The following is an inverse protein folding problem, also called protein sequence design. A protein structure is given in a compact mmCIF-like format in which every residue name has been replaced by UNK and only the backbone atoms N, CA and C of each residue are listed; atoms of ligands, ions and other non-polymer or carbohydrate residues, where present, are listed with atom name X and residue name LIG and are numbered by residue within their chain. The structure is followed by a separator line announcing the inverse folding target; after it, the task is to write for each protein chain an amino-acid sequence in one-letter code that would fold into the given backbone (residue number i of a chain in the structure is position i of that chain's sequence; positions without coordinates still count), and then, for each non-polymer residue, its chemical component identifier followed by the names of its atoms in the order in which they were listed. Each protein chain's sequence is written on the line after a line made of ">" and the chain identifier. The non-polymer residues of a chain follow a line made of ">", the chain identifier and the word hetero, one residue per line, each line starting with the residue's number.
data_IF_064730399905
#
_entry.id   IF_064730399905
#
_cell.length_a   1.000
_cell.length_b   1.000
_cell.length_c   1.000
_cell.angle_alpha   90.00
_cell.angle_beta   90.00
_cell.angle_gamma   90.00
#
_symmetry.space_group_name_H-M   'P 1'
#
loop_
_entity.id
_entity.type
_entity.pdbx_description
1 polymer ?
#
# COMPACT_ATOMS: atom_id res chain seq x y z
N UNK A 1 15.34 21.10 8.38
CA UNK A 1 15.83 19.95 9.21
C UNK A 1 17.35 20.36 8.21
N UNK A 2 17.45 19.82 7.16
CA UNK A 2 18.84 20.43 6.30
C UNK A 2 19.89 20.94 6.37
N UNK A 3 19.29 22.31 6.71
CA UNK A 3 19.63 23.58 7.14
C UNK A 3 20.48 23.43 8.69
N UNK A 4 19.87 23.01 9.17
CA UNK A 4 19.87 22.86 10.92
C UNK A 4 21.10 22.33 11.39
N UNK A 5 21.62 21.34 10.20
CA UNK A 5 22.52 20.25 10.31
C UNK A 5 23.85 21.33 10.03
N UNK A 6 23.90 22.34 9.29
CA UNK A 6 25.13 23.23 9.40
C UNK A 6 25.02 24.90 9.52
N UNK A 7 23.71 25.03 10.64
CA UNK A 7 23.43 26.46 10.86
C UNK A 7 23.29 27.20 9.71
N UNK A 8 23.38 26.79 8.37
CA UNK A 8 23.09 27.35 7.06
C UNK A 8 21.98 28.34 6.66
N UNK A 9 21.59 28.85 7.67
CA UNK A 9 20.67 29.76 7.01
C UNK A 9 20.02 31.05 6.36
N UNK A 10 21.47 31.35 5.93
CA UNK A 10 21.87 32.35 5.23
C UNK A 10 21.49 31.43 3.47
N UNK A 11 21.83 32.30 2.16
CA UNK A 11 21.65 31.65 1.01
C UNK A 11 22.50 32.18 0.18
N UNK A 12 23.97 31.48 0.43
CA UNK A 12 25.41 32.35 -0.01
C UNK A 12 25.34 31.54 -1.34
N UNK A 13 24.59 30.75 -1.85
CA UNK A 13 24.85 29.20 -3.12
C UNK A 13 23.50 29.60 -3.41
N UNK A 14 23.57 30.13 -4.96
CA UNK A 14 22.48 30.77 -5.90
C UNK A 14 22.20 29.40 -6.44
N UNK A 15 22.37 28.14 -6.44
CA UNK A 15 22.21 26.47 -6.88
C UNK A 15 21.61 26.29 -5.77
N UNK A 16 21.61 26.33 -4.96
CA UNK A 16 20.36 25.59 -3.58
C UNK A 16 19.73 27.35 -2.62
N UNK A 17 19.41 28.24 -3.39
CA UNK A 17 18.94 28.88 -2.40
C UNK A 17 17.20 28.88 -2.43
N UNK A 18 16.70 28.05 -3.53
CA UNK A 18 15.60 27.93 -3.49
C UNK A 18 15.51 26.81 -2.81
N UNK A 19 13.53 26.75 -2.36
CA UNK A 19 13.44 25.53 -1.45
C UNK A 19 13.78 24.00 -2.93
N UNK A 20 13.12 23.97 -3.80
CA UNK A 20 12.98 23.07 -4.85
C UNK A 20 14.29 22.93 -5.41
N UNK A 21 15.39 23.89 -5.46
CA UNK A 21 16.87 23.26 -5.86
C UNK A 21 17.59 23.07 -4.79
N UNK A 22 17.41 23.25 -3.26
CA UNK A 22 18.20 22.76 -1.81
C UNK A 22 17.13 21.05 -1.51
N UNK A 23 16.04 21.26 -1.49
CA UNK A 23 15.54 19.43 -2.06
C UNK A 23 16.31 18.48 -2.97
N UNK A 24 16.48 18.96 -4.10
CA UNK A 24 17.22 18.36 -5.10
C UNK A 24 17.97 17.98 -4.85
N UNK A 25 19.08 19.39 -4.10
CA UNK A 25 20.63 18.88 -4.02
C UNK A 25 20.45 17.86 -2.83
N UNK A 26 19.68 18.27 -1.62
CA UNK A 26 19.21 16.76 -0.66
C UNK A 26 19.77 15.43 -1.49
N UNK A 27 18.71 15.05 -2.33
CA UNK A 27 18.56 13.89 -3.68
C UNK A 27 19.65 13.70 -3.69
N UNK A 28 20.15 14.38 -4.34
CA UNK A 28 21.32 14.79 -5.47
C UNK A 28 22.39 14.11 -4.76
N UNK A 29 23.07 14.47 -3.21
CA UNK A 29 23.79 13.96 -2.31
C UNK A 29 23.51 12.83 -1.60
N UNK A 30 22.69 12.25 -1.25
CA UNK A 30 22.25 11.29 -0.48
C UNK A 30 21.82 11.61 0.70
N UNK A 31 21.59 12.48 1.03
CA UNK A 31 21.17 12.74 2.63
C UNK A 31 19.59 12.59 2.93
N UNK A 32 19.27 11.34 2.58
CA UNK A 32 17.88 11.53 2.56
C UNK A 32 17.16 11.21 3.70
N UNK A 33 17.93 10.93 5.13
CA UNK A 33 17.59 10.97 6.70
C UNK A 33 16.39 12.56 6.78
N UNK A 34 17.08 13.23 5.80
CA UNK A 34 16.34 14.55 6.13
C UNK A 34 15.02 14.86 5.98
N UNK A 35 14.52 13.88 4.78
CA UNK A 35 13.37 13.43 4.47
C UNK A 35 12.39 12.43 5.29
N UNK A 36 12.77 12.05 6.50
CA UNK A 36 11.96 11.32 7.44
C UNK A 36 10.96 12.26 8.16
N UNK A 37 11.72 13.68 8.16
CA UNK A 37 10.61 14.57 8.80
C UNK A 37 9.35 14.88 8.45
N UNK A 38 8.65 14.38 7.43
CA UNK A 38 7.86 14.97 6.78
C UNK A 38 6.88 14.13 6.13
N UNK A 39 5.90 13.67 6.64
CA UNK A 39 4.80 12.13 6.58
C UNK A 39 3.91 12.53 5.74
N UNK A 40 3.11 11.48 4.97
CA UNK A 40 1.85 11.41 4.02
C UNK A 40 1.41 10.09 4.77
N UNK A 41 -0.12 10.15 4.86
CA UNK A 41 -1.23 9.02 5.23
C UNK A 41 -2.30 8.89 4.36
N UNK A 42 -2.52 7.59 3.70
CA UNK A 42 -3.17 7.77 2.89
C UNK A 42 -4.07 6.63 3.58
N UNK A 43 -5.37 6.49 3.24
CA UNK A 43 -6.77 5.51 3.02
C UNK A 43 -6.49 4.63 2.12
N UNK A 44 -6.47 3.31 2.35
CA UNK A 44 -6.56 2.62 0.85
C UNK A 44 -7.60 1.43 1.03
N UNK A 45 -8.31 1.29 0.40
CA UNK A 45 -9.68 0.91 -0.04
C UNK A 45 -9.51 -0.18 -1.62
N UNK A 46 -10.37 -0.94 -2.03
CA UNK A 46 -10.22 -2.07 -2.75
C UNK A 46 -8.92 -2.83 -3.08
N UNK A 47 -8.51 -2.86 -1.59
CA UNK A 47 -7.04 -3.81 -1.91
C UNK A 47 -7.78 -4.86 -1.79
N UNK A 48 -6.48 -6.24 -2.18
CA UNK A 48 -6.80 -7.23 -1.44
C UNK A 48 -6.18 -7.48 -0.30
N UNK A 49 -6.28 -8.90 0.31
CA UNK A 49 -5.45 -9.27 1.35
C UNK A 49 -4.26 -9.81 1.16
N UNK A 50 -4.13 -10.35 -0.03
CA UNK A 50 -2.22 -11.07 -0.77
C UNK A 50 -2.04 -9.42 -0.57
N UNK A 51 -2.21 -8.63 -0.92
CA UNK A 51 -1.45 -7.16 -1.45
C UNK A 51 -1.23 -7.12 0.00
N UNK A 52 -2.14 -6.78 0.69
CA UNK A 52 -1.87 -5.88 2.00
C UNK A 52 -0.85 -6.84 3.08
N UNK A 53 -0.52 -8.00 2.35
CA UNK A 53 0.38 -9.21 3.38
C UNK A 53 1.63 -8.83 2.65
N UNK A 54 2.13 -8.61 1.51
CA UNK A 54 3.02 -7.56 0.83
C UNK A 54 3.35 -6.52 1.39
N UNK A 55 2.45 -5.71 1.65
CA UNK A 55 2.58 -4.44 1.69
C UNK A 55 3.31 -3.82 3.15
N UNK A 56 2.57 -4.84 4.04
CA UNK A 56 3.30 -4.84 5.66
C UNK A 56 4.25 -5.00 5.87
N UNK A 57 4.80 -5.57 4.97
CA UNK A 57 6.46 -6.05 4.97
C UNK A 57 7.24 -4.59 5.04
N UNK A 58 6.99 -3.75 4.16
CA UNK A 58 7.92 -2.75 4.47
C UNK A 58 7.35 -1.91 6.08
N UNK A 59 8.26 -2.11 6.68
CA UNK A 59 8.34 -1.77 8.76
C UNK A 59 8.88 -0.25 8.62
N UNK A 60 8.76 0.73 8.16
CA UNK A 60 9.16 1.59 8.55
C UNK A 60 7.90 2.69 7.87
N UNK A 61 6.26 2.29 7.77
CA UNK A 61 5.19 2.54 7.67
C UNK A 61 4.63 2.46 9.05
N UNK A 62 3.58 3.06 9.54
CA UNK A 62 2.48 2.42 10.25
C UNK A 62 1.20 1.81 9.78
N UNK A 63 0.61 1.23 10.32
CA UNK A 63 -0.84 0.91 9.65
C UNK A 63 -1.93 1.18 10.71
N UNK A 64 -3.05 0.76 9.97
CA UNK A 64 -4.41 0.34 10.69
C UNK A 64 -5.30 -0.26 9.50
N UNK A 65 -5.46 -1.41 9.83
CA UNK A 65 -5.99 -2.11 9.00
C UNK A 65 -8.12 -2.55 9.54
N UNK A 66 -8.33 -3.12 8.93
CA UNK A 66 -10.02 -3.29 8.73
C UNK A 66 -9.65 -5.08 9.47
N UNK A 67 -9.94 -5.09 10.56
CA UNK A 67 -9.96 -6.79 10.86
C UNK A 67 -10.79 -7.64 10.70
N UNK A 68 -10.75 -8.66 10.52
CA UNK A 68 -11.79 -9.57 9.90
C UNK A 68 -11.87 -10.61 11.26
N UNK A 69 -11.25 -9.87 12.20
CA UNK A 69 -11.87 -10.55 13.43
C UNK A 69 -12.59 -9.49 14.43
N UNK A 70 -13.11 -8.84 14.09
CA UNK A 70 -14.13 -7.89 14.53
C UNK A 70 -15.24 -7.52 13.80
N UNK A 71 -14.74 -7.40 12.22
CA UNK A 71 -15.95 -6.66 11.27
C UNK A 71 -16.49 -7.87 10.67
N UNK A 72 -17.77 -7.87 10.36
CA UNK A 72 -18.26 -8.75 9.31
C UNK A 72 -18.51 -8.45 8.14
N UNK A 73 -18.03 -9.66 7.18
CA UNK A 73 -17.86 -10.18 6.07
C UNK A 73 -18.47 -10.99 5.51
N UNK A 74 -19.78 -11.03 5.82
CA UNK A 74 -21.10 -12.00 4.90
C UNK A 74 -21.09 -10.63 3.32
N UNK A 75 -21.08 -9.90 3.74
CA UNK A 75 -20.95 -8.88 2.22
C UNK A 75 -19.38 -8.15 1.82
N UNK A 76 -18.69 -8.97 1.79
CA UNK A 76 -17.14 -8.84 1.73
C UNK A 76 -16.93 -8.53 0.55
N UNK A 77 -16.67 -7.35 0.12
CA UNK A 77 -16.13 -7.13 -1.42
C UNK A 77 -15.10 -7.78 -1.35
N UNK A 78 -14.82 -8.59 -3.27
CA UNK A 78 -13.45 -8.64 -3.65
C UNK A 78 -12.68 -8.53 -4.83
N UNK A 79 -11.28 -8.37 -5.00
CA UNK A 79 -10.64 -7.74 -5.37
C UNK A 79 -10.14 -8.50 -6.72
N UNK A 80 -10.26 -8.20 -7.84
CA UNK A 80 -10.03 -9.07 -9.08
C UNK A 80 -8.43 -8.51 -9.07
N UNK A 81 -7.67 -9.69 -9.19
CA UNK A 81 -6.21 -9.45 -9.85
C UNK A 81 -6.20 -8.46 -11.41
N UNK A 82 -5.07 -7.74 -11.20
CA UNK A 82 -5.32 -6.67 -12.76
C UNK A 82 -5.15 -8.13 -13.90
N UNK A 83 -4.63 -9.57 -13.84
CA UNK A 83 -4.04 -10.10 -14.80
C UNK A 83 -5.75 -11.11 -15.07
N UNK A 84 -6.51 -10.72 -14.74
CA UNK A 84 -7.95 -11.18 -15.29
C UNK A 84 -9.08 -10.50 -15.04
N UNK A 85 -8.76 -9.07 -14.82
CA UNK A 85 -9.66 -7.86 -14.96
C UNK A 85 -10.41 -7.43 -16.24
N UNK A 86 -9.88 -7.87 -17.72
CA UNK A 86 -10.10 -7.73 -18.77
C UNK A 86 -11.33 -9.18 -19.32
N UNK A 87 -10.99 -10.04 -18.57
CA UNK A 87 -11.64 -11.14 -18.96
C UNK A 87 -13.11 -11.94 -18.02
N UNK A 88 -14.01 -11.82 -19.21
CA UNK A 88 -15.17 -12.22 -18.68
C UNK A 88 -15.52 -13.68 -17.73
N UNK A 89 -14.80 -14.80 -18.70
CA UNK A 89 -15.02 -16.08 -18.49
C UNK A 89 -14.08 -15.76 -16.75
N UNK A 90 -13.16 -15.53 -16.36
CA UNK A 90 -12.33 -15.49 -15.73
C UNK A 90 -12.68 -14.78 -14.73
N UNK A 91 -12.99 -13.67 -14.95
CA UNK A 91 -13.96 -12.61 -13.73
C UNK A 91 -15.44 -13.60 -13.02
N UNK A 92 -15.83 -14.33 -13.68
CA UNK A 92 -17.03 -15.42 -13.78
C UNK A 92 -16.52 -16.44 -12.69
N UNK A 93 -15.88 -17.50 -13.20
CA UNK A 93 -15.09 -18.27 -12.15
C UNK A 93 -14.18 -17.62 -10.89
N UNK A 94 -13.67 -16.65 -10.78
CA UNK A 94 -13.00 -15.44 -9.87
C UNK A 94 -14.42 -15.31 -8.79
N UNK A 95 -15.56 -14.76 -9.22
CA UNK A 95 -16.81 -14.26 -8.61
C UNK A 95 -17.42 -15.71 -8.26
N UNK A 96 -17.55 -16.66 -8.48
CA UNK A 96 -18.03 -17.93 -8.13
C UNK A 96 -17.69 -18.67 -6.90
N UNK A 97 -15.81 -18.47 -6.84
CA UNK A 97 -15.42 -19.13 -5.90
C UNK A 97 -15.43 -18.53 -4.68
N UNK A 98 -15.22 -16.72 -4.83
CA UNK A 98 -15.52 -16.10 -3.45
C UNK A 98 -17.16 -15.67 -3.07
N UNK A 99 -18.23 -16.31 -4.13
CA UNK A 99 -19.19 -16.33 -3.32
C UNK A 99 -19.45 -17.98 -2.40
N UNK A 100 -18.97 -18.93 -3.10
CA UNK A 100 -18.34 -20.12 -3.00
C UNK A 100 -17.92 -19.95 -1.17
N UNK A 101 -16.70 -19.29 -1.30
CA UNK A 101 -16.05 -18.98 0.06
C UNK A 101 -17.40 -18.30 1.25
N UNK A 102 -18.35 -17.46 0.75
CA UNK A 102 -18.64 -16.13 1.76
C UNK A 102 -19.65 -17.34 2.04
N UNK A 103 -20.03 -18.52 1.42
CA UNK A 103 -21.91 -19.15 1.96
C UNK A 103 -20.84 -19.97 3.01
N UNK A 104 -20.19 -20.55 2.73
CA UNK A 104 -19.08 -21.38 4.02
C UNK A 104 -18.50 -20.55 5.03
N UNK A 105 -18.14 -19.19 4.32
CA UNK A 105 -18.23 -18.45 5.86
C UNK A 105 -19.05 -18.09 6.48
N UNK A 106 -20.25 -17.61 6.10
CA UNK A 106 -22.03 -17.34 7.01
C UNK A 106 -21.90 -19.09 7.86
N UNK A 107 -21.99 -19.90 7.27
CA UNK A 107 -22.60 -21.61 7.93
C UNK A 107 -21.28 -21.70 8.96
N UNK A 108 -20.12 -21.47 8.62
CA UNK A 108 -19.23 -21.95 9.29
C UNK A 108 -19.30 -20.85 10.85
N UNK A 109 -19.57 -19.65 10.36
CA UNK A 109 -19.94 -18.38 11.68
C UNK A 109 -21.11 -18.64 12.45
N UNK A 110 -22.15 -19.35 11.80
CA UNK A 110 -23.36 -19.58 12.18
C UNK A 110 -23.50 -20.54 13.93
N UNK A 111 -22.81 -21.61 12.96
CA UNK A 111 -22.34 -22.91 13.92
C UNK A 111 -21.29 -22.87 14.89
N UNK A 112 -20.57 -21.98 14.73
CA UNK A 112 -19.52 -21.52 15.66
C UNK A 112 -19.86 -20.64 16.83
N UNK A 113 -21.15 -19.57 16.22
CA UNK A 113 -22.09 -19.18 17.55
C UNK A 113 -22.78 -19.43 17.76
N UNK A 114 -23.21 -20.44 17.34
CA UNK A 114 -24.45 -21.67 18.31
C UNK A 114 -23.32 -22.43 19.47
N UNK A 115 -22.23 -22.96 18.83
CA UNK A 115 -21.11 -23.42 20.18
C UNK A 115 -20.97 -22.87 21.04
N UNK A 116 -20.49 -21.23 20.74
CA UNK A 116 -19.94 -21.05 21.55
C UNK A 116 -20.56 -20.07 23.08
N UNK A 117 -22.31 -20.46 22.66
CA UNK A 117 -22.87 -20.37 23.57
C UNK A 117 -22.73 -18.62 24.70
N UNK A 118 -22.25 -18.59 25.54
CA UNK A 118 -22.69 -16.99 26.03
C UNK A 118 -21.23 -16.77 26.41
N UNK A 119 -20.47 -17.67 25.70
CA UNK A 119 -18.57 -17.49 25.93
C UNK A 119 -18.46 -15.93 25.94
N UNK A 120 -16.91 -15.45 26.62
CA UNK A 120 -16.37 -14.20 26.73
C UNK A 120 -15.94 -14.06 25.18
N UNK A 121 -15.81 -12.79 24.35
CA UNK A 121 -15.64 -12.29 23.41
C UNK A 121 -16.21 -13.34 21.98
N UNK A 122 -17.61 -14.12 22.30
CA UNK A 122 -17.51 -15.37 21.45
C UNK A 122 -17.56 -14.74 19.77
N UNK A 123 -18.25 -13.56 19.70
CA UNK A 123 -18.25 -13.13 18.38
C UNK A 123 -16.82 -12.93 17.69
N UNK A 124 -15.66 -12.70 18.44
CA UNK A 124 -14.26 -12.69 17.95
C UNK A 124 -13.65 -13.97 17.64
N UNK A 125 -13.95 -14.95 18.75
CA UNK A 125 -13.86 -16.28 18.38
C UNK A 125 -14.40 -17.13 17.34
N UNK A 126 -15.64 -16.74 17.00
CA UNK A 126 -16.41 -17.50 15.77
C UNK A 126 -15.55 -16.88 15.02
N UNK A 127 -15.46 -15.39 14.67
CA UNK A 127 -15.24 -14.78 13.46
C UNK A 127 -13.59 -15.00 12.54
N UNK A 128 -13.11 -15.24 13.81
CA UNK A 128 -11.25 -15.47 13.34
C UNK A 128 -11.50 -16.89 13.10
N UNK A 129 -12.12 -17.86 13.39
CA UNK A 129 -11.89 -19.04 12.91
C UNK A 129 -12.30 -19.33 11.73
N UNK A 130 -13.65 -18.80 11.80
CA UNK A 130 -15.11 -18.87 10.11
C UNK A 130 -14.00 -18.32 8.72
N UNK A 131 -13.44 -17.01 9.43
CA UNK A 131 -12.67 -16.49 8.38
C UNK A 131 -11.49 -17.24 7.53
N UNK A 132 -11.03 -18.30 8.10
CA UNK A 132 -10.26 -19.43 7.15
C UNK A 132 -10.55 -19.41 6.06
N UNK A 133 -12.00 -19.66 5.65
CA UNK A 133 -12.28 -20.06 3.94
C UNK A 133 -12.40 -18.40 3.04
N UNK A 134 -12.27 -17.35 3.78
CA UNK A 134 -12.35 -16.09 3.05
C UNK A 134 -10.95 -16.09 2.34
N UNK A 135 -10.96 -15.86 0.57
CA UNK A 135 -9.97 -15.73 -0.52
C UNK A 135 -9.47 -14.82 -0.08
N UNK A 136 -7.62 -14.89 -0.55
CA UNK A 136 -6.68 -13.87 -0.79
C UNK A 136 -7.32 -12.54 -1.16
N UNK A 137 -8.13 -12.62 -2.01
CA UNK A 137 -9.07 -11.62 -2.74
C UNK A 137 -10.03 -10.83 -2.16
N UNK A 138 -10.17 -11.85 -0.77
CA UNK A 138 -11.12 -10.35 0.26
C UNK A 138 -10.46 -9.27 0.58
N UNK A 139 -11.54 -7.73 0.00
CA UNK A 139 -11.07 -6.69 0.11
C UNK A 139 -10.44 -6.39 1.53
N UNK A 140 -9.85 -5.36 1.80
CA UNK A 140 -9.12 -4.87 3.19
C UNK A 140 -8.96 -3.37 2.56
N UNK A 141 -9.19 -2.43 4.20
CA UNK A 141 -8.90 -0.78 4.03
C UNK A 141 -7.76 -1.23 4.84
N UNK A 142 -7.24 0.01 4.67
CA UNK A 142 -5.63 0.01 5.62
C UNK A 142 -5.62 1.68 5.23
N UNK A 143 -5.12 2.30 6.77
CA UNK A 143 -4.44 3.83 6.79
C UNK A 143 -3.08 3.47 6.67
N UNK A 144 -2.67 3.88 5.73
CA UNK A 144 -0.68 4.10 5.78
C UNK A 144 -0.26 5.08 6.03
N UNK A 145 0.43 5.13 7.21
CA UNK A 145 1.48 6.32 7.19
C UNK A 145 3.02 6.12 7.09
N UNK A 146 3.82 7.26 6.53
CA UNK A 146 4.93 6.83 6.06
C UNK A 146 5.60 8.64 6.01
N UNK A 147 7.02 8.48 6.07
CA UNK A 147 7.50 9.41 5.91
C UNK A 147 8.45 9.44 4.65
N UNK A 148 8.52 10.64 3.61
CA UNK A 148 8.78 10.67 2.33
C UNK A 148 10.42 9.98 1.90
N UNK A 149 11.33 9.27 3.32
CA UNK A 149 11.99 8.44 2.60
C UNK A 149 11.23 7.27 2.43
N UNK A 150 10.81 6.58 3.64
CA UNK A 150 9.78 5.41 3.38
C UNK A 150 8.98 5.49 2.06
N UNK A 151 8.25 6.15 1.72
CA UNK A 151 7.70 6.19 0.29
C UNK A 151 8.11 6.20 -0.57
N UNK A 152 9.45 6.83 -0.83
CA UNK A 152 10.31 6.74 -1.68
C UNK A 152 10.99 5.44 -1.96
N UNK A 153 11.42 4.27 -0.93
CA UNK A 153 11.62 3.35 -0.60
C UNK A 153 10.37 2.22 -1.25
N UNK A 154 9.31 2.45 -0.91
CA UNK A 154 8.44 1.93 -1.86
C UNK A 154 8.10 1.83 -2.64
N UNK A 155 7.96 3.15 -3.38
CA UNK A 155 8.02 3.06 -4.45
C UNK A 155 9.17 2.52 -5.33
N UNK A 156 10.37 2.48 -4.94
CA UNK A 156 11.55 1.87 -6.01
C UNK A 156 11.10 0.55 -5.78
N UNK A 157 11.04 -0.01 -4.57
CA UNK A 157 10.43 -1.45 -4.61
C UNK A 157 9.15 -2.14 -5.52
N UNK A 158 8.22 -1.38 -5.10
CA UNK A 158 6.87 -1.57 -5.72
C UNK A 158 6.17 -1.37 -7.36
N UNK A 159 6.95 -0.39 -7.59
CA UNK A 159 6.33 0.52 -9.15
C UNK A 159 7.85 -0.29 -9.74
N UNK A 160 7.82 -1.68 -9.79
CA UNK A 160 8.59 -2.14 -10.55
C UNK A 160 8.40 -3.48 -11.34
N UNK A 161 8.94 -3.72 -12.13
CA UNK A 161 8.57 -5.04 -12.99
C UNK A 161 8.67 -6.09 -12.49
N UNK A 162 9.09 -6.40 -11.06
CA UNK A 162 9.56 -7.54 -10.36
C UNK A 162 8.67 -7.11 -9.53
N UNK A 163 7.67 -6.38 -9.23
CA UNK A 163 6.27 -6.93 -7.96
C UNK A 163 4.83 -7.01 -8.56
N UNK A 164 4.61 -7.95 -7.73
CA UNK A 164 3.01 -8.12 -8.65
C UNK A 164 2.58 -7.00 -8.94
N UNK A 165 1.48 -7.02 -9.76
CA UNK A 165 0.95 -6.12 -10.32
C UNK A 165 -0.24 -5.30 -9.56
N UNK A 166 -0.91 -5.76 -9.13
CA UNK A 166 -1.79 -5.44 -7.83
C UNK A 166 -1.19 -4.02 -6.57
N UNK A 167 0.30 -4.74 -5.80
CA UNK A 167 0.95 -3.75 -5.25
C UNK A 167 1.96 -2.87 -6.36
N UNK A 168 2.04 -3.08 -7.45
CA UNK A 168 2.77 -2.19 -8.30
C UNK A 168 1.87 -0.85 -8.78
N UNK A 169 0.66 -1.12 -9.25
CA UNK A 169 -0.66 -0.61 -9.20
C UNK A 169 -0.73 0.58 -8.03
N UNK A 170 -0.94 0.09 -6.45
CA UNK A 170 -1.21 1.01 -5.46
C UNK A 170 0.16 1.82 -5.65
N UNK A 171 1.56 1.26 -6.38
CA UNK A 171 2.48 2.17 -5.82
C UNK A 171 3.06 2.96 -6.66
N UNK A 172 2.07 3.24 -7.61
CA UNK A 172 2.41 3.95 -9.49
C UNK A 172 1.55 5.04 -8.62
N UNK A 173 -0.15 4.92 -7.87
CA UNK A 173 -1.15 5.55 -7.54
C UNK A 173 -0.59 6.54 -6.43
N UNK A 174 0.15 5.59 -5.37
CA UNK A 174 0.60 6.16 -4.26
C UNK A 174 1.66 7.58 -4.80
N UNK A 175 2.41 7.02 -5.63
CA UNK A 175 3.35 7.74 -6.51
C UNK A 175 2.76 9.51 -7.00
N UNK A 176 2.23 9.04 -7.98
CA UNK A 176 1.19 10.39 -8.09
C UNK A 176 1.07 11.02 -7.09
N UNK A 177 0.08 11.21 -6.42
CA UNK A 177 -0.50 11.45 -5.17
C UNK A 177 0.57 12.84 -4.79
N UNK A 178 1.89 11.56 -4.43
CA UNK A 178 3.19 12.19 -3.82
C UNK A 178 3.44 13.27 -4.66
N UNK A 179 3.42 13.10 -6.13
CA UNK A 179 4.60 14.11 -6.75
C UNK A 179 3.45 15.42 -6.46
N UNK A 180 2.02 15.42 -6.62
CA UNK A 180 1.71 16.46 -6.04
C UNK A 180 1.64 17.17 -4.98
N UNK A 181 1.78 16.62 -3.95
CA UNK A 181 1.82 16.97 -2.70
C UNK A 181 3.48 17.56 -2.30
N UNK A 182 4.61 16.97 -3.15
CA UNK A 182 5.47 17.19 -2.72
C UNK A 182 6.78 16.81 -3.93
N UNK A 183 6.63 17.79 -4.93
CA UNK A 183 7.05 17.40 -6.22
C UNK A 183 8.50 17.18 -6.55
N UNK A 184 9.24 18.26 -5.58
CA UNK A 184 10.36 18.30 -5.42
C UNK A 184 11.48 17.10 -4.84
N UNK A 185 10.59 16.09 -3.94
CA UNK A 185 11.01 15.28 -3.56
C UNK A 185 10.67 13.54 -4.24
N UNK A 186 9.58 14.03 -5.32
CA UNK A 186 9.37 12.87 -6.00
C UNK A 186 9.81 12.61 -7.68
N UNK A 187 9.67 14.12 -8.08
CA UNK A 187 10.17 14.30 -9.25
C UNK A 187 11.81 13.24 -10.06
N UNK A 188 11.92 12.47 -8.98
CA UNK A 188 13.06 12.20 -9.91
C UNK A 188 12.51 10.73 -10.31
N UNK A 189 11.32 10.21 -9.89
CA UNK A 189 11.03 9.40 -10.50
C UNK A 189 10.07 9.39 -11.60
N UNK A 190 10.79 8.63 -12.94
CA UNK A 190 9.80 8.06 -14.00
C UNK A 190 9.23 7.19 -14.20
N UNK A 191 7.71 7.78 -14.46
CA UNK A 191 6.74 6.52 -15.12
C UNK A 191 6.78 6.25 -16.16
N UNK A 192 6.81 4.98 -16.75
CA UNK A 192 6.71 4.25 -17.79
C UNK A 192 5.46 3.29 -18.22
N UNK A 193 5.21 3.17 -19.27
CA UNK A 193 4.23 2.18 -19.66
C UNK A 193 4.47 1.06 -20.19
N UNK A 194 4.42 -0.39 -19.97
CA UNK A 194 5.32 -1.76 -20.29
C UNK A 194 4.58 -2.03 -21.63
N UNK A 195 4.72 -2.86 -22.48
CA UNK A 195 4.23 -3.76 -23.45
C UNK A 195 2.80 -4.44 -22.73
N UNK A 196 2.77 -4.55 -21.62
CA UNK A 196 1.46 -5.08 -20.89
C UNK A 196 0.48 -3.87 -20.53
N UNK A 197 0.67 -2.73 -20.80
CA UNK A 197 -0.34 -1.57 -20.44
C UNK A 197 -0.09 -1.32 -19.41
N UNK A 198 0.97 -1.96 -18.20
CA UNK A 198 0.82 -1.90 -17.10
C UNK A 198 2.37 -0.93 -16.73
N UNK A 199 2.13 0.16 -15.38
CA UNK A 199 2.87 1.24 -14.88
C UNK A 199 4.17 0.58 -13.87
N UNK A 200 5.45 0.89 -14.17
CA UNK A 200 7.00 1.22 -13.24
C UNK A 200 6.85 2.92 -13.27
N UNK A 201 7.70 2.55 -12.54
CA UNK A 201 8.33 4.01 -12.20
C UNK A 201 9.91 3.19 -11.59
N UNK A 202 10.77 4.60 -12.34
CA UNK A 202 12.12 4.34 -12.24
C UNK A 202 13.34 5.34 -11.66
N UNK A 203 13.77 5.70 -10.82
CA UNK A 203 14.68 6.96 -10.22
C UNK A 203 16.00 6.07 -10.06
N UNK A 204 17.61 7.19 -10.74
CA UNK A 204 18.46 6.32 -10.74
C UNK A 204 19.16 6.94 -8.94
N UNK A 205 18.32 7.87 -8.51
CA UNK A 205 19.06 8.18 -7.09
C UNK A 205 17.83 7.56 -5.62
N UNK A 206 17.39 6.15 -5.74
CA UNK A 206 15.82 5.18 -5.17
C UNK A 206 16.94 4.31 -4.67
N UNK A 207 17.49 3.60 -5.20
CA UNK A 207 17.94 2.52 -4.48
C UNK A 207 19.31 2.89 -3.75
N UNK A 208 19.88 2.83 -2.94
CA UNK A 208 20.93 2.87 -1.96
C UNK A 208 21.83 1.75 -2.92
N UNK A 209 22.73 2.49 -2.72
CA UNK A 209 23.68 1.25 -3.24
C UNK A 209 24.65 0.84 -2.12
#
# INVERSE_FOLDING_TARGET
>A
AGRACYQSWSKPNPRTATNAAYVRHIIDVGHFSVLEHASVSFYITGISRSCTHELIRHRHFSYSQLSQRYVPEAESQVVAPPGIEDDAELLEIFAEAADASRVAYSELLAKLEAKLGDAPLRRKQARQAARAVLPNATETRIVVTGNYRAWRHFIAMRASEHADVEIRRLAIECLRQLVDVAPQVFSDFDITVLADGTEVATSPLATEV
#
